data_IF_814136059843
#
_entry.id   IF_814136059843
#
_cell.length_a   1.000
_cell.length_b   1.000
_cell.length_c   1.000
_cell.angle_alpha   90.00
_cell.angle_beta   90.00
_cell.angle_gamma   90.00
#
_symmetry.space_group_name_H-M   'P 1'
#
loop_
_entity.id
_entity.type
_entity.pdbx_description
1 polymer ?
#
# COMPACT_ATOMS: atom_id res chain seq x y z
N UNK A 1 -4.08 13.78 -10.00
CA UNK A 1 -4.79 12.78 -10.11
C UNK A 1 -5.21 13.75 -8.24
N UNK A 2 -7.01 13.59 -7.67
CA UNK A 2 -6.99 13.85 -6.58
C UNK A 2 -6.61 13.60 -5.39
N UNK A 3 -6.48 14.58 -4.88
CA UNK A 3 -6.64 14.00 -3.16
C UNK A 3 -7.02 12.64 -2.77
N UNK A 4 -7.88 12.67 -2.69
CA UNK A 4 -8.66 11.33 -2.53
C UNK A 4 -8.73 10.21 -3.12
N UNK A 5 -8.12 10.03 -4.31
CA UNK A 5 -7.86 9.02 -5.07
C UNK A 5 -6.48 8.51 -4.57
N UNK A 6 -5.31 9.55 -4.63
CA UNK A 6 -4.14 9.20 -3.42
C UNK A 6 -4.70 9.04 -2.12
N UNK A 7 -5.63 8.78 -1.42
CA UNK A 7 -5.88 7.84 -0.14
C UNK A 7 -5.88 6.70 -0.53
N UNK A 8 -7.47 6.86 -1.56
CA UNK A 8 -7.64 5.50 -1.40
C UNK A 8 -6.81 4.43 -2.49
N UNK A 9 -5.20 4.94 -2.96
CA UNK A 9 -4.59 3.76 -3.42
C UNK A 9 -3.70 3.75 -2.62
N UNK A 10 -3.44 4.27 -1.41
CA UNK A 10 -2.33 4.59 -0.50
C UNK A 10 -3.06 3.21 0.66
N UNK A 11 -4.73 3.48 0.87
CA UNK A 11 -5.64 2.88 1.54
C UNK A 11 -5.60 1.28 0.76
N UNK A 12 -5.61 1.05 -0.35
CA UNK A 12 -5.70 0.05 -1.43
C UNK A 12 -4.58 -1.34 -0.93
N UNK A 13 -3.21 -0.83 -1.23
CA UNK A 13 -2.02 -1.02 -1.09
C UNK A 13 -1.54 -1.17 0.74
N UNK A 14 -2.10 -0.27 1.13
CA UNK A 14 -1.72 -0.87 3.03
C UNK A 14 -2.85 -1.91 3.41
N UNK A 15 -3.63 -1.61 3.21
CA UNK A 15 -4.47 -2.92 3.59
C UNK A 15 -4.39 -4.41 2.85
N UNK A 16 -3.91 -4.24 1.52
CA UNK A 16 -3.21 -5.58 0.66
C UNK A 16 -2.34 -5.69 2.29
N UNK A 17 -1.10 -5.10 2.26
CA UNK A 17 -0.05 -5.71 3.40
C UNK A 17 -0.56 -6.11 4.33
N UNK A 18 -1.60 -5.16 5.26
CA UNK A 18 -2.60 -5.68 6.14
C UNK A 18 -3.12 -7.03 6.28
N UNK A 19 -3.49 -7.62 4.72
CA UNK A 19 -3.90 -8.91 4.85
C UNK A 19 -2.74 -9.93 4.48
N UNK A 20 -1.84 -9.74 3.92
CA UNK A 20 -0.49 -10.24 3.87
C UNK A 20 0.25 -10.61 5.33
N UNK A 21 -0.04 -9.67 6.02
CA UNK A 21 0.46 -9.87 7.74
C UNK A 21 1.94 -9.03 7.57
N UNK A 22 1.92 -8.24 6.93
CA UNK A 22 3.03 -6.86 6.79
C UNK A 22 2.83 -6.03 7.91
N UNK A 23 1.95 -5.16 8.04
CA UNK A 23 1.25 -4.19 8.92
C UNK A 23 -0.04 -4.72 10.05
N UNK A 24 -0.68 -4.02 10.29
CA UNK A 24 -1.85 -3.97 11.14
C UNK A 24 -3.12 -3.43 10.26
N UNK A 25 -4.27 -3.50 10.78
CA UNK A 25 -5.50 -3.58 10.32
C UNK A 25 -5.91 -1.63 10.38
N UNK A 26 -4.91 -1.28 12.04
CA UNK A 26 -5.44 0.17 12.14
C UNK A 26 -3.94 0.57 11.84
N UNK A 27 -2.76 0.46 11.67
CA UNK A 27 -2.01 1.39 11.00
C UNK A 27 -1.96 1.08 9.10
N UNK A 28 -2.78 0.32 8.63
CA UNK A 28 -3.12 0.77 7.52
C UNK A 28 -4.28 1.42 7.30
N UNK A 29 -5.23 1.71 8.28
CA UNK A 29 -6.11 2.87 8.35
C UNK A 29 -5.65 4.42 8.23
N UNK A 30 -4.52 4.29 9.36
CA UNK A 30 -3.91 5.48 9.54
C UNK A 30 -3.11 5.96 8.30
N UNK A 31 -2.34 5.19 7.86
CA UNK A 31 -1.86 5.73 6.45
C UNK A 31 -2.12 6.02 5.52
N UNK A 32 -3.93 5.68 5.21
CA UNK A 32 -4.92 6.23 3.83
C UNK A 32 -5.30 7.17 4.51
N UNK A 33 -5.50 7.57 5.58
CA UNK A 33 -6.39 9.31 6.53
C UNK A 33 -7.26 8.75 5.43
N UNK A 34 -8.24 7.85 5.54
CA UNK A 34 -9.82 7.64 4.87
C UNK A 34 -10.63 7.84 6.20
N UNK A 35 -12.09 8.03 5.76
CA UNK A 35 -12.81 7.96 7.01
C UNK A 35 -13.17 6.18 7.13
N UNK A 36 -13.86 5.62 8.53
CA UNK A 36 -13.45 4.73 8.65
C UNK A 36 -14.71 4.03 7.41
N UNK A 37 -15.88 4.24 7.03
CA UNK A 37 -16.98 3.68 6.23
C UNK A 37 -15.21 3.31 4.99
N UNK A 38 -15.30 4.18 4.45
CA UNK A 38 -14.18 4.35 3.27
C UNK A 38 -12.99 3.82 3.44
N UNK A 39 -12.35 3.69 4.32
CA UNK A 39 -11.50 2.35 4.96
C UNK A 39 -12.01 0.76 4.77
N UNK A 40 -13.22 0.93 5.22
CA UNK A 40 -13.93 -0.54 5.37
C UNK A 40 -14.06 -1.31 3.82
N UNK A 41 -14.87 -0.21 3.16
CA UNK A 41 -15.16 -0.90 1.88
C UNK A 41 -13.52 -0.97 0.65
N UNK A 42 -12.96 -0.01 1.46
CA UNK A 42 -10.86 -0.51 0.65
C UNK A 42 -10.37 -1.57 1.20
N UNK A 43 -10.76 -1.99 2.05
CA UNK A 43 -9.84 -3.03 3.28
C UNK A 43 -10.82 -3.82 3.02
N UNK A 44 -12.05 -4.22 2.50
CA UNK A 44 -12.24 -5.55 1.90
C UNK A 44 -11.87 -5.94 0.52
N UNK A 45 -12.37 -4.87 -0.50
CA UNK A 45 -11.18 -5.17 -2.12
C UNK A 45 -10.24 -4.91 -1.98
N UNK A 46 -9.23 -4.72 -1.37
CA UNK A 46 -7.59 -5.51 -0.91
C UNK A 46 -7.81 -6.78 -0.48
N UNK A 47 -8.52 -7.04 0.52
CA UNK A 47 -8.95 -8.72 0.76
C UNK A 47 -8.64 -9.62 -0.79
N UNK A 48 -9.48 -8.96 -1.39
CA UNK A 48 -9.93 -9.93 -2.71
C UNK A 48 -9.01 -9.86 -3.30
N UNK A 49 -7.51 -8.73 -3.60
CA UNK A 49 -6.47 -8.50 -3.90
C UNK A 49 -5.59 -9.41 -3.55
N UNK A 50 -5.05 -9.81 -1.98
CA UNK A 50 -4.47 -10.18 -1.32
C UNK A 50 -4.86 -11.48 -1.53
N UNK A 51 -6.17 -12.36 -1.29
CA UNK A 51 -6.13 -13.47 -2.19
C UNK A 51 -5.79 -14.32 -3.10
N UNK A 52 -6.50 -13.37 -4.05
CA UNK A 52 -5.66 -13.48 -5.50
C UNK A 52 -4.15 -13.50 -5.63
N UNK A 53 -3.72 -12.61 -4.99
CA UNK A 53 -2.06 -12.38 -4.89
C UNK A 53 -1.27 -13.88 -4.45
N UNK A 54 -2.30 -14.14 -3.23
CA UNK A 54 -1.80 -15.93 -2.53
C UNK A 54 -1.87 -16.84 -3.51
N UNK A 55 -3.11 -16.62 -4.24
CA UNK A 55 -2.88 -17.97 -5.37
C UNK A 55 -1.92 -18.18 -6.65
N UNK A 56 -0.84 -17.06 -6.83
CA UNK A 56 0.12 -16.53 -7.52
C UNK A 56 1.20 -17.40 -7.09
N UNK A 57 1.88 -18.53 -7.63
CA UNK A 57 2.92 -18.88 -6.80
C UNK A 57 3.76 -18.13 -6.09
N UNK A 58 4.01 -18.39 -4.67
CA UNK A 58 4.68 -17.36 -3.72
C UNK A 58 6.27 -16.81 -4.14
N UNK A 59 6.78 -17.25 -4.75
CA UNK A 59 7.67 -16.47 -5.34
C UNK A 59 7.69 -15.34 -6.78
N UNK A 60 6.27 -15.25 -7.02
CA UNK A 60 6.13 -14.10 -8.12
C UNK A 60 5.61 -13.00 -7.21
N UNK A 61 5.14 -13.50 -5.66
CA UNK A 61 4.35 -12.20 -4.42
C UNK A 61 5.77 -11.26 -4.16
N UNK A 62 6.99 -11.80 -4.11
CA UNK A 62 7.90 -11.71 -2.96
C UNK A 62 8.47 -11.12 -4.03
N UNK A 63 8.53 -11.01 -4.83
CA UNK A 63 9.18 -10.33 -6.05
C UNK A 63 8.78 -9.38 -6.37
N UNK A 64 7.25 -9.21 -6.62
CA UNK A 64 6.22 -7.70 -6.82
C UNK A 64 6.46 -6.73 -5.55
N UNK A 65 6.26 -7.50 -4.45
CA UNK A 65 6.65 -6.50 -3.35
C UNK A 65 7.76 -6.27 -3.21
N UNK A 66 8.99 -6.62 -3.40
CA UNK A 66 10.22 -6.39 -3.30
C UNK A 66 10.66 -5.39 -4.54
N UNK A 67 10.08 -5.79 -5.69
CA UNK A 67 10.56 -4.50 -6.86
C UNK A 67 9.57 -3.59 -6.17
N UNK A 68 8.42 -3.10 -5.56
CA UNK A 68 7.71 -1.91 -5.45
C UNK A 68 8.15 -1.46 -4.17
N UNK A 69 8.58 -1.97 -3.26
CA UNK A 69 9.23 -1.44 -2.20
C UNK A 69 10.64 -1.09 -2.33
N UNK A 70 11.49 -1.50 -3.65
CA UNK A 70 12.84 -1.08 -4.15
C UNK A 70 12.57 0.75 -4.38
N UNK A 71 11.64 0.61 -5.24
CA UNK A 71 10.65 1.54 -6.60
C UNK A 71 10.69 2.79 -5.46
N UNK A 72 9.67 2.64 -4.46
CA UNK A 72 9.73 3.30 -3.18
C UNK A 72 10.59 3.89 -2.62
N UNK A 73 11.44 3.00 -2.44
CA UNK A 73 12.76 3.52 -1.76
C UNK A 73 13.52 4.12 -2.31
N UNK A 74 13.41 4.32 -3.80
CA UNK A 74 14.69 4.87 -4.61
C UNK A 74 14.19 6.46 -4.80
N UNK A 75 12.08 6.77 -4.93
CA UNK A 75 11.63 7.84 -5.00
C UNK A 75 11.83 8.46 -3.56
N UNK A 76 11.51 7.60 -2.48
CA UNK A 76 11.72 8.65 -1.44
C UNK A 76 13.11 9.05 -1.35
N UNK A 77 14.05 8.36 -1.47
CA UNK A 77 15.49 8.67 -1.89
C UNK A 77 15.93 10.03 -2.68
N UNK A 78 15.46 10.15 -3.77
CA UNK A 78 15.47 11.25 -4.25
C UNK A 78 14.48 12.38 -4.28
N UNK A 79 13.40 11.99 -3.70
CA UNK A 79 12.38 13.05 -3.22
C UNK A 79 12.85 13.39 -1.80
N UNK A 80 13.77 12.84 -1.10
CA UNK A 80 14.03 13.43 -0.01
C UNK A 80 15.63 14.16 -0.10
N UNK A 81 16.19 13.92 -0.94
CA UNK A 81 17.69 14.33 -1.34
C UNK A 81 17.39 16.08 -1.74
N UNK A 82 16.06 15.91 -2.47
CA UNK A 82 15.30 16.96 -2.79
C UNK A 82 15.02 18.63 -1.68
N UNK A 83 14.63 17.79 -1.21
CA UNK A 83 14.36 18.68 -0.04
C UNK A 83 15.58 19.16 1.13
N UNK A 84 16.87 18.75 0.91
CA UNK A 84 17.76 18.98 1.80
C UNK A 84 18.70 20.38 1.23
N UNK A 85 18.02 20.63 -0.23
CA UNK A 85 19.34 21.45 -1.05
C UNK A 85 17.97 22.43 -1.72
N UNK A 86 16.87 22.72 -0.81
CA UNK A 86 15.81 24.09 -1.12
C UNK A 86 15.90 24.75 0.36
#
# INVERSE_FOLDING_TARGET
>A
MSKENVKCMSGVLASVFAHLGGISKEEAREICGLDEGKFEEVYSKAGLIAKKLDNISGDKMDHFLDYFAKEIDDYVRETTHYFYLT
#
